data_IF_963561093618
#
_entry.id   IF_963561093618
#
_cell.length_a   1.000
_cell.length_b   1.000
_cell.length_c   1.000
_cell.angle_alpha   90.00
_cell.angle_beta   90.00
_cell.angle_gamma   90.00
#
_symmetry.space_group_name_H-M   'P 1'
#
loop_
_entity.id
_entity.type
_entity.pdbx_description
1 polymer ?
#
# COMPACT_ATOMS: atom_id res chain seq x y z
N UNK A 1 -1.69 -0.89 -9.12
CA UNK A 1 -0.52 -1.29 -8.70
C UNK A 1 0.17 -2.38 -8.73
N UNK A 2 -0.34 -3.49 -8.58
CA UNK A 2 0.36 -4.67 -8.84
C UNK A 2 0.88 -4.84 -10.36
N UNK A 3 0.17 -4.67 -11.10
CA UNK A 3 0.19 -4.95 -12.48
C UNK A 3 1.17 -3.48 -12.89
N UNK A 4 1.48 -2.41 -12.12
CA UNK A 4 2.59 -1.90 -12.06
C UNK A 4 3.93 -2.13 -11.25
N UNK A 5 3.79 -3.08 -10.50
CA UNK A 5 4.85 -3.95 -9.94
C UNK A 5 5.48 -5.09 -10.98
N UNK A 6 4.70 -5.66 -11.44
CA UNK A 6 4.92 -6.66 -12.63
C UNK A 6 5.30 -6.85 -13.99
N UNK A 7 5.01 -5.54 -14.68
CA UNK A 7 5.41 -4.85 -15.95
C UNK A 7 6.44 -3.96 -15.49
N UNK A 8 7.08 -3.86 -14.23
CA UNK A 8 8.08 -2.93 -14.03
C UNK A 8 9.62 -3.88 -13.81
N UNK A 9 9.29 -5.13 -13.37
CA UNK A 9 9.75 -6.10 -12.90
C UNK A 9 10.58 -7.08 -14.08
N UNK A 10 9.23 -7.43 -14.80
CA UNK A 10 9.25 -8.14 -16.12
C UNK A 10 8.68 -9.66 -15.89
N UNK A 11 8.02 -10.24 -14.55
CA UNK A 11 7.19 -11.13 -14.56
C UNK A 11 6.34 -10.94 -13.16
N UNK A 12 5.38 -11.96 -13.60
CA UNK A 12 4.48 -12.81 -12.60
C UNK A 12 4.98 -12.17 -11.47
N UNK A 13 4.72 -12.52 -9.93
CA UNK A 13 4.83 -12.51 -9.03
C UNK A 13 3.78 -12.61 -7.96
N UNK A 14 2.50 -11.90 -8.62
CA UNK A 14 1.26 -11.72 -7.52
C UNK A 14 0.35 -12.60 -8.01
N UNK A 15 -0.69 -13.66 -7.05
CA UNK A 15 -1.90 -14.10 -7.89
C UNK A 15 -3.19 -13.29 -6.99
N UNK A 16 -3.48 -12.22 -7.46
CA UNK A 16 -4.74 -11.64 -6.74
C UNK A 16 -6.19 -12.39 -7.14
N UNK A 17 -6.46 -12.93 -5.49
CA UNK A 17 -7.96 -12.97 -6.22
C UNK A 17 -9.28 -12.59 -4.55
N UNK A 18 -10.18 -12.12 -5.50
CA UNK A 18 -11.11 -11.45 -4.32
C UNK A 18 -11.76 -12.62 -3.34
N UNK A 19 -11.90 -12.07 -2.14
CA UNK A 19 -12.39 -13.23 -0.86
C UNK A 19 -13.12 -12.55 -0.36
N UNK A 20 -14.80 -12.44 -0.77
CA UNK A 20 -15.79 -11.92 -0.22
C UNK A 20 -16.49 -12.46 0.92
N UNK A 21 -15.71 -14.07 1.74
CA UNK A 21 -16.19 -14.53 2.34
C UNK A 21 -15.79 -14.01 4.10
N UNK A 22 -14.17 -13.33 3.79
CA UNK A 22 -13.93 -12.63 5.34
C UNK A 22 -14.77 -11.41 6.03
N UNK A 23 -15.95 -11.75 6.79
CA UNK A 23 -16.34 -10.88 7.87
C UNK A 23 -15.65 -10.26 8.57
N UNK A 24 -14.27 -10.70 8.93
CA UNK A 24 -12.97 -10.50 9.90
C UNK A 24 -12.84 -9.24 9.17
N UNK A 25 -13.02 -7.82 9.63
CA UNK A 25 -12.57 -6.32 9.50
C UNK A 25 -11.20 -6.10 10.43
N UNK A 26 -10.46 -7.29 10.56
CA UNK A 26 -9.53 -7.04 11.81
C UNK A 26 -8.28 -8.08 11.05
N UNK A 27 -6.78 -7.68 10.48
CA UNK A 27 -6.05 -8.46 10.38
C UNK A 27 -6.02 -9.95 10.94
N UNK A 28 -5.78 -11.02 10.62
CA UNK A 28 -5.67 -12.50 10.99
C UNK A 28 -4.59 -13.46 10.64
N UNK A 29 -3.63 -13.80 11.25
CA UNK A 29 -2.79 -14.89 10.87
C UNK A 29 -3.02 -15.94 10.29
N UNK A 30 -3.89 -16.38 9.02
CA UNK A 30 -4.64 -17.30 8.46
C UNK A 30 -3.84 -17.93 7.30
N UNK A 31 -2.66 -17.28 6.40
CA UNK A 31 -2.35 -18.44 5.79
C UNK A 31 -2.63 -17.54 4.27
N UNK A 32 -3.43 -15.92 4.13
CA UNK A 32 -3.77 -15.08 3.12
C UNK A 32 -3.31 -13.82 3.26
N UNK A 33 -2.41 -13.30 2.45
CA UNK A 33 -2.36 -11.61 2.51
C UNK A 33 -3.62 -11.01 2.24
N UNK A 34 -4.02 -10.20 2.45
CA UNK A 34 -4.92 -9.29 2.51
C UNK A 34 -4.77 -7.98 2.76
N UNK A 35 -5.76 -6.43 1.82
CA UNK A 35 -5.54 -5.47 2.17
C UNK A 35 -6.68 -5.09 3.07
N UNK A 36 -6.33 -4.07 3.78
CA UNK A 36 -7.81 -3.83 4.79
C UNK A 36 -7.45 -1.92 4.68
N UNK A 37 -8.52 -2.09 4.36
CA UNK A 37 -9.22 -0.22 4.13
C UNK A 37 -9.62 0.06 5.86
N UNK A 38 -8.98 0.50 7.07
CA UNK A 38 -9.23 0.67 8.61
C UNK A 38 -10.10 2.07 8.86
N UNK A 39 -11.60 1.61 9.57
CA UNK A 39 -11.92 3.51 9.78
C UNK A 39 -11.67 3.23 11.22
N UNK A 40 -10.56 2.57 11.89
CA UNK A 40 -10.29 2.69 12.80
C UNK A 40 -8.55 2.35 12.76
N UNK A 41 -7.88 2.74 13.73
CA UNK A 41 -6.30 2.78 13.52
C UNK A 41 -5.86 2.99 15.43
N UNK A 42 -4.25 2.25 15.06
CA UNK A 42 -3.63 2.94 16.27
C UNK A 42 -3.65 3.93 16.65
N UNK A 43 -4.13 4.12 17.87
CA UNK A 43 -3.31 6.00 18.53
C UNK A 43 -1.96 6.33 18.62
N UNK A 44 -1.30 5.42 18.50
CA UNK A 44 0.31 5.53 18.36
C UNK A 44 0.85 5.84 17.33
N UNK A 45 0.45 5.53 16.09
CA UNK A 45 0.49 5.59 14.63
C UNK A 45 -0.34 6.24 14.09
N UNK A 46 -1.01 7.31 14.26
CA UNK A 46 -1.96 8.11 13.68
C UNK A 46 -1.29 8.80 12.52
N UNK A 47 -0.04 8.75 12.11
CA UNK A 47 0.91 9.55 11.13
C UNK A 47 1.27 8.29 9.84
N UNK A 48 0.86 6.91 10.18
CA UNK A 48 0.89 6.28 9.10
C UNK A 48 -0.08 6.04 8.10
N UNK A 49 0.21 6.42 7.14
CA UNK A 49 -0.66 6.25 6.05
C UNK A 49 -1.32 4.75 5.95
N UNK A 50 -0.34 4.12 5.63
CA UNK A 50 -0.63 2.73 5.18
C UNK A 50 0.62 2.06 6.35
N UNK A 51 0.63 0.49 6.34
CA UNK A 51 1.33 -0.40 6.79
C UNK A 51 1.14 -1.83 6.76
N UNK A 52 2.32 -2.18 6.06
CA UNK A 52 2.42 -3.69 5.75
C UNK A 52 3.26 -4.41 6.84
N UNK A 53 2.43 -5.62 7.22
CA UNK A 53 3.03 -6.36 8.16
C UNK A 53 3.18 -7.75 7.63
N UNK A 54 4.35 -8.31 7.61
CA UNK A 54 5.13 -9.50 6.39
C UNK A 54 5.08 -10.50 7.98
N UNK A 55 4.58 -11.69 7.67
CA UNK A 55 4.50 -12.75 7.94
C UNK A 55 5.83 -13.88 7.72
N UNK A 56 6.99 -14.31 7.98
CA UNK A 56 8.21 -15.54 7.87
C UNK A 56 8.24 -16.59 8.40
N UNK A 57 7.98 -17.63 7.72
CA UNK A 57 8.56 -19.00 8.12
C UNK A 57 10.07 -19.13 7.52
N UNK A 58 11.51 -19.40 8.16
CA UNK A 58 12.33 -19.02 7.70
C UNK A 58 12.62 -18.19 6.52
N UNK A 59 13.45 -18.49 5.58
CA UNK A 59 13.60 -17.58 4.63
C UNK A 59 12.10 -17.42 3.34
N UNK A 60 10.88 -17.65 3.95
CA UNK A 60 9.95 -17.78 3.06
C UNK A 60 9.20 -17.13 3.65
N UNK A 61 8.29 -15.78 2.41
CA UNK A 61 7.16 -14.93 3.01
C UNK A 61 5.71 -15.48 3.34
N UNK A 62 5.41 -16.20 4.29
CA UNK A 62 4.02 -16.71 4.52
C UNK A 62 2.74 -16.08 4.12
N UNK A 63 2.70 -14.50 4.68
CA UNK A 63 1.54 -14.07 4.34
C UNK A 63 1.86 -12.30 4.78
N UNK A 64 1.77 -11.63 4.19
CA UNK A 64 2.01 -10.17 4.07
C UNK A 64 0.44 -9.25 4.09
N UNK A 65 -0.17 -8.74 5.49
CA UNK A 65 -1.08 -7.78 5.28
C UNK A 65 -0.69 -6.44 5.37
N UNK A 66 -1.54 -5.43 4.79
CA UNK A 66 -1.72 -3.91 3.88
C UNK A 66 -2.49 -3.93 4.53
N UNK A 67 -2.38 -2.83 5.47
CA UNK A 67 -3.27 -1.67 6.06
C UNK A 67 -3.49 -0.49 6.02
N UNK A 68 -4.41 0.08 5.65
CA UNK A 68 -4.49 1.51 5.14
C UNK A 68 -5.75 2.21 6.16
N UNK A 69 -4.88 3.02 6.75
CA UNK A 69 -5.25 4.17 7.71
C UNK A 69 -6.79 4.77 6.85
N UNK A 70 -7.74 4.54 7.34
CA UNK A 70 -9.04 5.73 6.47
C UNK A 70 -9.58 6.25 7.93
N UNK A 71 -9.03 6.01 8.89
CA UNK A 71 -9.29 6.70 10.06
C UNK A 71 -9.04 8.42 10.21
N UNK A 72 -7.79 8.51 10.11
CA UNK A 72 -6.83 9.79 9.69
C UNK A 72 -6.62 10.18 8.44
N UNK A 73 -6.60 9.72 6.99
CA UNK A 73 -6.36 9.92 6.31
C UNK A 73 -7.53 9.92 4.84
N UNK A 74 -7.71 11.09 3.81
CA UNK A 74 -8.47 10.70 2.70
C UNK A 74 -7.43 10.45 1.80
N UNK A 75 -8.22 9.56 1.02
CA UNK A 75 -7.70 9.07 -0.61
C UNK A 75 -8.17 9.21 -1.95
N UNK A 76 -7.88 9.08 -3.07
CA UNK A 76 -8.17 9.39 -4.19
C UNK A 76 -7.59 8.22 -4.99
N UNK A 77 -8.55 8.14 -5.86
CA UNK A 77 -7.80 7.03 -7.00
C UNK A 77 -7.13 8.18 -8.30
N UNK A 78 -8.78 8.27 -9.38
CA UNK A 78 -8.05 8.97 -10.72
C UNK A 78 -8.47 10.81 -10.75
N UNK A 79 -9.34 10.50 -9.08
CA UNK A 79 -10.03 12.15 -9.63
C UNK A 79 -9.88 12.79 -7.62
N UNK A 80 -8.44 13.61 -7.98
CA UNK A 80 -7.99 13.90 -6.91
C UNK A 80 -9.01 15.02 -5.61
N UNK A 81 -10.26 15.45 -6.53
CA UNK A 81 -11.48 15.88 -6.00
C UNK A 81 -12.46 15.93 -5.51
N UNK A 82 -11.99 14.17 -5.80
CA UNK A 82 -13.33 12.84 -4.89
C UNK A 82 -12.53 12.08 -4.43
N UNK A 83 -12.69 12.43 -2.73
CA UNK A 83 -12.11 12.08 -1.74
C UNK A 83 -13.14 10.60 -1.30
N UNK A 84 -12.54 9.52 -0.62
CA UNK A 84 -12.62 8.54 -0.12
C UNK A 84 -13.10 8.58 1.35
N UNK A 85 -13.63 8.49 1.91
CA UNK A 85 -13.80 7.85 3.61
C UNK A 85 -14.37 6.63 3.85
N UNK A 86 -14.41 6.30 5.26
CA UNK A 86 -14.78 5.25 5.53
C UNK A 86 -16.29 5.55 5.50
N UNK A 87 -16.73 6.27 5.29
CA UNK A 87 -18.21 6.81 5.39
C UNK A 87 -18.83 7.21 4.17
N UNK A 88 -18.18 7.10 3.37
CA UNK A 88 -18.28 7.42 1.77
C UNK A 88 -17.30 8.06 0.66
N UNK A 89 -17.81 8.40 -0.19
CA UNK A 89 -17.02 9.51 -1.39
C UNK A 89 -17.35 10.78 -0.90
N UNK A 90 -17.04 11.80 -0.64
CA UNK A 90 -17.04 12.99 -0.96
C UNK A 90 -16.61 13.97 -2.02
N UNK A 91 -17.00 15.47 -2.13
CA UNK A 91 -15.80 16.51 -2.62
C UNK A 91 -14.79 16.64 -1.91
N UNK A 92 -13.73 16.99 -2.31
CA UNK A 92 -12.55 17.70 -1.65
C UNK A 92 -12.75 18.78 -1.16
N UNK A 93 -12.56 19.39 -0.51
CA UNK A 93 -13.23 21.07 0.50
C UNK A 93 -11.78 21.31 0.52
N UNK A 94 -11.35 22.85 0.00
CA UNK A 94 -10.40 23.60 0.24
C UNK A 94 -9.89 23.57 1.42
N UNK A 95 -8.61 22.94 1.67
CA UNK A 95 -7.44 22.70 2.56
C UNK A 95 -8.01 21.56 3.39
N UNK A 96 -8.47 20.57 3.01
CA UNK A 96 -8.02 18.84 2.99
C UNK A 96 -6.72 18.34 2.51
N UNK A 97 -6.58 17.54 2.80
CA UNK A 97 -5.15 16.75 2.56
C UNK A 97 -5.77 15.19 1.48
N UNK A 98 -5.75 14.59 0.33
CA UNK A 98 -5.93 13.90 -0.57
C UNK A 98 -4.27 13.31 -0.70
N UNK A 99 -4.84 11.61 -0.44
CA UNK A 99 -3.59 10.84 -0.82
C UNK A 99 -4.07 9.89 -2.13
N UNK A 100 -2.88 9.50 -2.90
CA UNK A 100 -3.47 9.14 -4.50
C UNK A 100 -3.31 7.55 -3.83
N UNK A 101 -4.20 6.71 -3.72
CA UNK A 101 -4.63 5.43 -3.29
C UNK A 101 -3.30 4.28 -3.97
N UNK A 102 -3.57 4.61 -5.19
CA UNK A 102 -2.54 3.39 -6.01
C UNK A 102 -0.95 3.85 -5.50
N UNK A 103 -0.37 5.00 -5.30
CA UNK A 103 0.40 5.27 -4.65
C UNK A 103 1.12 4.86 -3.46
N UNK A 104 -0.08 4.82 -2.57
CA UNK A 104 0.06 4.00 -1.21
C UNK A 104 0.39 2.40 -1.54
N UNK A 105 -0.69 2.26 -2.20
CA UNK A 105 -0.68 0.62 -2.42
C UNK A 105 0.83 0.38 -3.21
N UNK A 106 1.25 1.00 -3.85
CA UNK A 106 1.91 0.92 -4.58
C UNK A 106 3.45 0.66 -3.63
N UNK A 107 3.69 2.15 -2.51
CA UNK A 107 4.75 1.75 -1.77
C UNK A 107 4.76 0.52 -0.67
N UNK A 108 3.02 -0.05 -0.15
CA UNK A 108 2.97 -1.12 0.80
C UNK A 108 3.17 -1.92 -0.21
N UNK A 109 2.93 -2.67 -1.42
CA UNK A 109 3.40 -3.55 -1.94
C UNK A 109 4.97 -3.92 -2.02
N UNK A 110 5.37 -2.24 -2.17
CA UNK A 110 7.11 -2.69 -2.00
C UNK A 110 7.73 -3.12 -1.03
N UNK A 111 7.04 -3.00 0.60
CA UNK A 111 7.19 -3.68 1.82
C UNK A 111 6.65 -5.41 1.51
N UNK A 112 5.58 -5.35 0.82
CA UNK A 112 4.93 -6.67 0.66
C UNK A 112 6.05 -7.60 0.02
N UNK A 113 7.10 -7.11 -1.10
CA UNK A 113 8.17 -7.61 -1.40
C UNK A 113 9.52 -7.38 -0.86
N UNK A 114 9.86 -7.14 0.47
CA UNK A 114 10.41 -7.14 1.29
C UNK A 114 11.45 -5.92 1.22
N UNK A 115 11.16 -4.91 0.42
CA UNK A 115 11.55 -3.57 0.42
C UNK A 115 11.59 -3.06 1.71
N UNK A 116 12.51 -2.00 2.03
CA UNK A 116 12.51 -1.08 3.41
C UNK A 116 12.37 0.24 3.14
N UNK A 117 12.03 1.10 3.35
CA UNK A 117 12.39 2.98 3.27
C UNK A 117 13.77 3.18 2.26
N UNK A 118 13.68 4.02 1.82
CA UNK A 118 14.83 4.67 1.24
C UNK A 118 14.81 6.19 1.04
N UNK A 119 16.02 6.88 1.27
CA UNK A 119 15.97 8.33 1.23
C UNK A 119 15.97 8.52 -0.90
N UNK A 120 16.53 7.71 -1.66
CA UNK A 120 16.41 8.16 -2.54
C UNK A 120 15.11 8.58 -3.50
N UNK A 121 15.53 10.19 -4.29
CA UNK A 121 14.48 10.78 -4.48
C UNK A 121 13.57 10.03 -5.27
N UNK A 122 12.45 9.91 -5.48
CA UNK A 122 11.73 9.49 -6.79
C UNK A 122 11.46 7.80 -6.78
N UNK A 123 11.91 7.27 -5.59
CA UNK A 123 11.51 5.79 -5.46
C UNK A 123 10.15 5.90 -4.95
N UNK A 124 9.41 4.62 -5.04
CA UNK A 124 8.30 4.46 -4.58
C UNK A 124 7.99 4.31 -3.18
N UNK A 125 9.53 3.74 -2.52
CA UNK A 125 9.64 3.57 -1.00
C UNK A 125 10.32 4.67 -0.10
N UNK A 126 10.09 5.88 -0.61
CA UNK A 126 10.27 7.07 0.40
C UNK A 126 9.15 7.27 1.35
N UNK A 127 9.61 7.02 2.56
CA UNK A 127 8.78 7.07 3.58
C UNK A 127 7.14 7.83 3.68
N UNK A 128 7.36 9.29 3.21
CA UNK A 128 6.43 10.07 3.44
C UNK A 128 5.54 10.07 1.84
N UNK A 129 4.44 9.58 1.65
CA UNK A 129 3.86 10.37 0.19
C UNK A 129 2.70 11.72 0.90
N UNK A 130 3.61 12.51 0.07
CA UNK A 130 2.93 14.34 0.44
C UNK A 130 1.75 14.10 -0.18
N UNK A 131 0.67 14.92 0.17
CA UNK A 131 -0.92 15.24 -0.11
C UNK A 131 -0.59 15.39 -1.86
N UNK A 132 -1.31 15.01 -2.50
CA UNK A 132 -2.20 15.16 -3.89
C UNK A 132 -0.82 14.73 -5.10
N UNK A 133 0.38 14.10 -4.69
CA UNK A 133 1.51 13.46 -5.04
C UNK A 133 0.83 12.08 -5.57
N UNK A 134 1.28 11.88 -7.35
CA UNK A 134 0.94 10.49 -7.90
C UNK A 134 2.09 9.93 -7.93
N UNK A 135 2.81 9.38 -6.81
CA UNK A 135 3.85 8.40 -6.99
C UNK A 135 3.33 6.81 -7.42
N UNK A 136 3.26 7.03 -8.72
CA UNK A 136 2.55 5.85 -9.24
C UNK A 136 3.68 4.69 -10.12
N UNK A 137 4.92 4.76 -10.27
CA UNK A 137 6.01 4.59 -11.02
C UNK A 137 7.35 3.92 -10.09
N UNK A 138 7.60 2.47 -9.94
CA UNK A 138 8.44 2.17 -9.29
C UNK A 138 9.87 2.99 -9.63
N UNK A 139 10.52 3.42 -9.05
CA UNK A 139 12.18 3.55 -9.81
C UNK A 139 12.79 2.25 -9.96
N UNK A 140 13.95 2.51 -10.90
CA UNK A 140 14.58 1.77 -11.41
C UNK A 140 15.84 1.10 -9.98
N UNK A 141 15.98 1.58 -9.12
CA UNK A 141 16.51 1.58 -7.80
C UNK A 141 15.59 0.10 -7.32
N UNK A 142 13.97 0.60 -7.10
CA UNK A 142 13.15 0.02 -6.41
C UNK A 142 12.58 -1.69 -6.95
N UNK A 143 12.77 -1.38 -8.46
CA UNK A 143 12.78 -2.65 -9.44
C UNK A 143 14.14 -3.40 -8.85
N UNK A 144 15.44 -3.29 -9.20
CA UNK A 144 16.35 -3.90 -8.89
C UNK A 144 16.90 -4.47 -6.86
N UNK A 145 16.48 -4.18 -6.64
CA UNK A 145 16.06 -4.47 -5.68
C UNK A 145 15.14 -5.39 -5.12
N UNK A 146 13.99 -5.28 -5.87
CA UNK A 146 13.38 -6.54 -5.71
C UNK A 146 13.82 -7.23 -6.56
N UNK A 147 14.12 -7.50 -7.81
CA UNK A 147 14.88 -8.45 -8.38
C UNK A 147 15.88 -8.71 -7.62
N UNK A 148 16.94 -8.48 -6.89
CA UNK A 148 17.69 -9.32 -6.20
C UNK A 148 17.03 -10.38 -5.09
N UNK A 149 15.70 -9.85 -4.88
CA UNK A 149 15.22 -10.97 -3.36
C UNK A 149 14.56 -12.32 -4.42
N UNK A 150 14.30 -11.81 -5.77
CA UNK A 150 12.81 -12.75 -5.88
C UNK A 150 14.14 -13.57 -7.84
N UNK A 151 14.69 -13.29 -7.88
CA UNK A 151 15.78 -13.98 -8.78
C UNK A 151 16.08 -15.38 -8.85
#
# INVERSE_FOLDING_TARGET
>A
AVKTWEDRIGQKIFNVTEDFTRASELPTKDGKSAIYFLSSWEADRMSEQGRTSIYWAGDQIMEADIRINAQNFSYYDQDPKQLVYPSGTVHAMAGEDGYNFEALILHELGHFLGLKHTASSGSVMVTHLASYTDRITPSEVDAQNVQCVYR
#
